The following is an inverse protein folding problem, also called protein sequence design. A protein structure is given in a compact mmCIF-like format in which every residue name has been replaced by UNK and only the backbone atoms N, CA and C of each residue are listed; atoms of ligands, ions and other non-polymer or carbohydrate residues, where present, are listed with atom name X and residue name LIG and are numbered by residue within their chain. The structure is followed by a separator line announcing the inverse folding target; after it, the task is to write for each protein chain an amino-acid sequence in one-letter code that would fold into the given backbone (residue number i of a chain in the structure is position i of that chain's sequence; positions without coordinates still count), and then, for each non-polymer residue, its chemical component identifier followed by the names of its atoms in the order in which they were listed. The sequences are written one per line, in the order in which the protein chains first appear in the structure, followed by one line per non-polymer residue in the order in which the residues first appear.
data_IF_179919507940
#
_entry.id   IF_179919507940
#
_cell.length_a   1.000
_cell.length_b   1.000
_cell.length_c   1.000
_cell.angle_alpha   90.00
_cell.angle_beta   90.00
_cell.angle_gamma   90.00
#
_symmetry.space_group_name_H-M   'P 1'
#
loop_
_entity.id
_entity.type
_entity.pdbx_description
1 polymer ?
#
# COMPACT_ATOMS: atom_id res chain seq x y z
N UNK A 1 -4.62 7.81 21.56
CA UNK A 1 -5.27 7.64 20.41
C UNK A 1 -4.56 6.42 19.80
N UNK A 2 -5.90 5.51 20.25
CA UNK A 2 -5.43 4.22 19.45
C UNK A 2 -5.25 4.04 17.89
N UNK A 3 -3.70 3.71 17.41
CA UNK A 3 -3.61 3.69 16.34
C UNK A 3 -4.91 3.16 15.58
N UNK A 4 -5.15 3.16 14.35
CA UNK A 4 -6.64 2.48 13.73
C UNK A 4 -5.26 1.24 12.86
N UNK A 5 -5.45 0.08 14.33
CA UNK A 5 -4.45 -1.24 13.27
C UNK A 5 -6.16 -1.56 12.13
N UNK A 6 -5.07 -1.80 10.78
CA UNK A 6 -6.28 -2.04 9.94
C UNK A 6 -7.08 -3.00 10.34
N UNK A 7 -7.86 -3.34 9.37
CA UNK A 7 -9.45 -4.82 9.70
C UNK A 7 -8.26 -6.00 8.65
N UNK A 8 -8.83 -7.07 9.38
CA UNK A 8 -8.77 -8.36 9.32
C UNK A 8 -9.82 -8.92 8.34
N UNK A 9 -9.77 -9.00 7.24
CA UNK A 9 -11.17 -9.71 6.12
C UNK A 9 -10.98 -11.02 5.93
N UNK A 10 -11.48 -12.35 7.57
CA UNK A 10 -11.39 -13.24 7.54
C UNK A 10 -12.43 -13.98 6.36
N UNK A 11 -12.04 -14.87 5.51
CA UNK A 11 -12.83 -15.63 4.63
C UNK A 11 -12.21 -16.60 4.52
N UNK A 12 -13.65 -17.98 4.99
CA UNK A 12 -13.71 -19.37 5.30
C UNK A 12 -14.94 -20.20 5.11
N UNK A 13 -15.19 -21.03 4.53
CA UNK A 13 -17.15 -21.51 4.66
C UNK A 13 -16.83 -22.35 5.83
N UNK A 14 -16.51 -22.69 6.63
CA UNK A 14 -16.58 -23.52 7.58
C UNK A 14 -16.73 -22.08 9.32
N UNK A 15 -17.84 -22.09 9.57
CA UNK A 15 -18.62 -21.64 10.36
C UNK A 15 -17.73 -21.20 11.66
N UNK A 16 -17.45 -22.82 12.21
CA UNK A 16 -16.71 -22.72 13.20
C UNK A 16 -15.19 -22.27 13.18
N UNK A 17 -14.57 -22.48 12.26
CA UNK A 17 -13.54 -21.46 12.13
C UNK A 17 -13.19 -20.21 11.71
N UNK A 18 -14.22 -19.36 11.28
CA UNK A 18 -14.28 -18.13 11.44
C UNK A 18 -14.58 -17.57 13.12
N UNK A 19 -15.59 -18.74 13.49
CA UNK A 19 -15.70 -18.36 15.01
C UNK A 19 -14.55 -18.21 15.74
N UNK A 20 -13.61 -19.21 15.87
CA UNK A 20 -12.56 -19.27 16.44
C UNK A 20 -11.45 -18.35 15.90
N UNK A 21 -11.00 -17.78 14.46
CA UNK A 21 -10.39 -17.22 14.55
C UNK A 21 -11.16 -15.76 14.63
N UNK A 22 -11.69 -15.30 14.69
CA UNK A 22 -12.18 -14.24 15.11
C UNK A 22 -12.21 -13.47 16.05
N UNK A 23 -12.67 -14.79 17.22
CA UNK A 23 -12.42 -14.37 18.98
C UNK A 23 -10.94 -14.49 18.77
N UNK A 24 -10.52 -15.45 18.07
CA UNK A 24 -8.89 -14.91 18.39
C UNK A 24 -8.42 -13.54 18.55
N UNK A 25 -8.75 -13.59 17.19
CA UNK A 25 -7.98 -12.25 16.78
C UNK A 25 -9.01 -10.61 17.73
N UNK A 26 -9.84 -10.54 18.23
CA UNK A 26 -10.43 -10.12 18.84
C UNK A 26 -10.39 -10.20 20.37
N UNK A 27 -9.65 -10.59 21.27
CA UNK A 27 -9.10 -11.23 22.33
C UNK A 27 -7.63 -10.22 22.19
N UNK A 28 -7.17 -10.21 20.89
CA UNK A 28 -5.71 -9.86 20.96
C UNK A 28 -6.08 -8.26 20.79
N UNK A 29 -7.22 -7.73 20.25
CA UNK A 29 -7.54 -6.19 19.94
C UNK A 29 -7.69 -6.26 18.75
N UNK A 30 -7.65 -7.08 17.52
CA UNK A 30 -7.50 -6.89 15.66
C UNK A 30 -8.79 -7.37 15.51
N UNK A 31 -9.42 -6.07 14.95
CA UNK A 31 -10.09 -5.74 14.38
C UNK A 31 -10.92 -6.96 13.17
N UNK A 32 -11.82 -7.77 13.21
CA UNK A 32 -12.29 -8.87 12.14
C UNK A 32 -13.58 -8.43 11.51
N UNK A 33 -13.39 -8.40 10.13
CA UNK A 33 -14.44 -8.64 9.66
C UNK A 33 -14.81 -10.01 8.77
N UNK A 34 -15.93 -11.01 8.82
CA UNK A 34 -15.97 -12.28 8.52
C UNK A 34 -16.93 -12.68 7.03
N UNK A 35 -16.56 -13.13 6.17
CA UNK A 35 -17.18 -13.83 5.28
C UNK A 35 -17.26 -14.96 5.09
N UNK A 36 -18.13 -15.69 4.87
CA UNK A 36 -18.30 -17.43 4.44
C UNK A 36 -18.15 -17.40 2.70
N UNK A 37 -17.76 -16.83 2.17
CA UNK A 37 -17.38 -16.75 0.70
C UNK A 37 -16.45 -15.71 0.24
N UNK A 38 -15.35 -15.91 -0.80
CA UNK A 38 -14.84 -14.99 -1.50
C UNK A 38 -15.93 -14.00 -1.97
N UNK A 39 -16.78 -14.26 -2.46
CA UNK A 39 -17.68 -13.16 -3.55
C UNK A 39 -17.84 -12.35 -2.92
N UNK A 40 -18.64 -13.07 -1.52
CA UNK A 40 -19.52 -11.76 -0.49
C UNK A 40 -18.31 -10.84 -0.06
N UNK A 41 -17.27 -10.81 -0.06
CA UNK A 41 -15.93 -10.66 0.14
C UNK A 41 -15.54 -9.21 -0.84
N UNK A 42 -15.62 -9.59 -2.35
CA UNK A 42 -15.57 -8.90 -3.24
C UNK A 42 -16.47 -8.07 -3.63
N UNK A 43 -17.89 -8.22 -3.31
CA UNK A 43 -18.98 -7.53 -3.42
C UNK A 43 -18.66 -5.89 -2.29
N UNK A 44 -18.53 -6.77 -1.22
CA UNK A 44 -18.95 -5.94 0.11
C UNK A 44 -17.47 -4.59 -0.04
N UNK A 45 -16.34 -5.35 -0.47
CA UNK A 45 -15.43 -4.53 -0.35
C UNK A 45 -15.10 -2.86 -0.90
N UNK A 46 -14.82 -2.29 -0.06
CA UNK A 46 -14.60 -0.80 -0.25
C UNK A 46 -12.90 -0.26 -0.61
N UNK A 47 -12.55 -0.25 -2.15
CA UNK A 47 -11.17 -0.16 -2.56
C UNK A 47 -10.36 0.79 -1.44
N UNK A 48 -10.64 1.84 -0.28
CA UNK A 48 -10.17 2.34 0.39
C UNK A 48 -10.05 1.58 2.10
N UNK A 49 -10.06 0.64 1.90
CA UNK A 49 -10.34 -0.16 3.11
C UNK A 49 -9.01 -0.55 3.25
N UNK A 50 -8.08 -0.34 4.58
CA UNK A 50 -6.57 -0.89 5.18
C UNK A 50 -6.87 -2.32 5.55
N UNK A 51 -6.28 -3.38 5.22
CA UNK A 51 -6.27 -4.76 6.56
C UNK A 51 -5.24 -5.64 5.38
N UNK A 52 -5.69 -6.82 5.98
CA UNK A 52 -5.72 -7.95 5.30
C UNK A 52 -6.19 -8.74 4.99
N UNK A 53 -6.26 -9.47 4.04
CA UNK A 53 -6.92 -10.86 3.89
C UNK A 53 -6.43 -11.88 4.46
N UNK A 54 -7.16 -12.25 5.62
CA UNK A 54 -7.21 -14.31 5.54
C UNK A 54 -7.96 -14.84 5.09
N UNK A 55 -7.34 -15.93 3.96
CA UNK A 55 -8.96 -16.83 3.69
C UNK A 55 -8.18 -17.94 3.58
N UNK A 56 -8.98 -18.88 3.65
CA UNK A 56 -8.95 -20.43 3.29
C UNK A 56 -8.40 -20.71 1.92
N UNK A 57 -8.02 -21.90 1.72
CA UNK A 57 -7.38 -22.19 0.12
C UNK A 57 -8.32 -22.66 -0.67
N UNK A 58 -9.49 -23.59 0.17
CA UNK A 58 -10.61 -24.35 -0.28
C UNK A 58 -11.64 -23.57 -0.37
N UNK A 59 -12.38 -23.16 -1.07
CA UNK A 59 -13.78 -23.03 -0.47
C UNK A 59 -14.51 -23.31 -1.82
N UNK A 60 -15.87 -23.48 -1.19
CA UNK A 60 -17.37 -23.77 -2.31
C UNK A 60 -17.06 -22.28 -3.86
N UNK A 61 -17.00 -22.26 -4.91
CA UNK A 61 -16.94 -21.61 -5.24
C UNK A 61 -15.59 -20.95 -5.77
N UNK A 62 -15.32 -19.28 -5.40
CA UNK A 62 -13.94 -18.90 -5.64
C UNK A 62 -13.10 -19.43 -4.45
N UNK A 63 -11.58 -20.01 -5.22
CA UNK A 63 -10.90 -20.93 -3.88
C UNK A 63 -10.20 -19.40 -3.59
N UNK A 64 -9.15 -19.23 -2.63
CA UNK A 64 -8.34 -18.32 -1.95
C UNK A 64 -7.23 -17.56 -2.86
N UNK A 65 -6.71 -18.72 -3.68
CA UNK A 65 -6.14 -18.53 -5.08
C UNK A 65 -6.88 -17.67 -6.42
N UNK A 66 -7.63 -17.72 -5.96
CA UNK A 66 -8.36 -16.98 -7.90
C UNK A 66 -8.85 -15.34 -6.68
N UNK A 67 -9.21 -15.87 -5.44
CA UNK A 67 -9.68 -14.48 -4.98
C UNK A 67 -8.37 -13.56 -4.96
N UNK A 68 -7.46 -14.31 -4.64
CA UNK A 68 -5.93 -13.31 -4.79
C UNK A 68 -5.73 -12.74 -6.16
N UNK A 69 -6.13 -13.80 -7.12
CA UNK A 69 -6.25 -12.81 -8.38
C UNK A 69 -6.88 -12.29 -8.89
N UNK A 70 -8.27 -12.22 -8.97
CA UNK A 70 -9.49 -11.18 -8.97
C UNK A 70 -9.31 -9.62 -8.05
N UNK A 71 -8.75 -9.86 -6.76
CA UNK A 71 -8.16 -8.54 -6.56
C UNK A 71 -6.92 -8.19 -7.02
N UNK A 72 -5.87 -8.78 -8.09
CA UNK A 72 -5.12 -8.10 -8.76
C UNK A 72 -5.62 -7.70 -10.10
N UNK A 73 -6.62 -8.18 -10.22
CA UNK A 73 -7.33 -7.39 -11.52
C UNK A 73 -8.35 -6.45 -11.57
N UNK A 74 -8.16 -6.13 -9.81
CA UNK A 74 -9.04 -5.09 -9.88
C UNK A 74 -8.03 -4.01 -8.61
N UNK A 75 -6.81 -3.76 -8.85
CA UNK A 75 -5.92 -3.08 -8.48
C UNK A 75 -5.86 -2.71 -7.01
N UNK A 76 -6.67 -4.07 -6.43
CA UNK A 76 -6.73 -4.12 -5.10
C UNK A 76 -5.32 -4.62 -4.66
N UNK A 77 -4.59 -3.94 -3.79
CA UNK A 77 -3.46 -4.52 -3.12
C UNK A 77 -3.30 -4.61 -2.09
N UNK A 78 -4.28 -5.53 -0.90
CA UNK A 78 -4.41 -6.16 -0.19
C UNK A 78 -3.25 -7.10 0.39
N UNK A 79 -2.35 -7.45 1.27
CA UNK A 79 -1.84 -8.45 1.45
C UNK A 79 -2.91 -9.69 1.77
N UNK A 80 -2.30 -10.49 1.00
CA UNK A 80 -3.32 -11.65 1.18
C UNK A 80 -2.32 -12.96 1.96
N UNK A 81 -2.89 -13.37 3.14
CA UNK A 81 -2.10 -14.47 3.75
C UNK A 81 -3.55 -15.86 3.75
N UNK A 82 -3.03 -17.08 3.13
CA UNK A 82 -3.65 -18.12 2.73
C UNK A 82 -3.78 -18.96 3.68
N UNK A 83 -5.26 -19.77 4.39
CA UNK A 83 -4.39 -20.74 5.22
C UNK A 83 -4.91 -22.16 4.62
N UNK A 84 -5.00 -23.31 4.86
CA UNK A 84 -4.83 -24.47 4.42
C UNK A 84 -5.16 -25.63 5.35
N UNK A 85 -5.98 -26.83 5.13
CA UNK A 85 -5.63 -27.84 5.48
C UNK A 85 -4.54 -28.66 4.68
N UNK A 86 -4.05 -28.64 4.08
CA UNK A 86 -2.76 -29.56 2.79
C UNK A 86 -1.84 -28.72 2.15
N UNK A 87 -0.87 -28.18 3.00
CA UNK A 87 0.36 -28.06 2.65
C UNK A 87 1.74 -28.36 1.18
N UNK A 88 0.51 -28.73 0.14
CA UNK A 88 1.76 -29.22 -0.76
C UNK A 88 2.60 -28.21 -1.35
N UNK A 89 3.63 -28.48 -1.29
CA UNK A 89 4.58 -27.76 -1.75
C UNK A 89 4.95 -26.96 -2.92
N UNK A 90 3.67 -27.61 -3.93
CA UNK A 90 3.44 -27.02 -5.40
C UNK A 90 2.83 -25.58 -4.89
N UNK A 91 1.67 -26.01 -3.98
CA UNK A 91 0.07 -25.02 -3.56
C UNK A 91 1.22 -23.75 -3.27
N UNK A 92 1.52 -24.12 -2.39
CA UNK A 92 2.00 -23.09 -1.50
C UNK A 92 3.23 -22.49 -2.38
N UNK A 93 4.03 -22.90 -3.36
CA UNK A 93 5.04 -21.75 -4.28
C UNK A 93 4.27 -21.48 -5.33
N UNK A 94 2.87 -21.43 -5.41
CA UNK A 94 2.06 -20.69 -6.83
C UNK A 94 1.48 -19.77 -5.82
N UNK A 95 0.76 -20.09 -4.15
CA UNK A 95 0.21 -18.71 -3.68
C UNK A 95 1.16 -17.96 -3.60
N UNK A 96 3.03 -18.05 -2.98
CA UNK A 96 3.88 -17.25 -3.06
C UNK A 96 4.30 -16.09 -4.23
N UNK A 97 4.33 -16.85 -5.44
CA UNK A 97 4.60 -17.08 -7.15
C UNK A 97 3.51 -16.14 -7.78
N UNK A 98 2.47 -16.26 -6.97
CA UNK A 98 1.07 -14.90 -7.36
C UNK A 98 1.17 -13.93 -6.29
N UNK A 99 1.95 -14.21 -5.29
CA UNK A 99 2.47 -12.59 -4.46
C UNK A 99 1.13 -12.74 -3.22
N UNK A 100 1.03 -14.42 -2.53
CA UNK A 100 0.51 -14.02 -1.65
C UNK A 100 1.45 -13.77 -0.59
N UNK A 101 0.97 -12.91 0.43
CA UNK A 101 2.22 -12.16 1.58
C UNK A 101 2.36 -13.25 2.74
N UNK A 102 1.77 -14.18 2.82
CA UNK A 102 2.08 -15.58 3.57
C UNK A 102 1.25 -16.76 3.26
N UNK A 103 1.95 -17.34 3.69
CA UNK A 103 0.90 -19.19 3.57
C UNK A 103 1.17 -19.91 5.06
N UNK A 104 -0.39 -20.44 5.59
CA UNK A 104 -0.20 -20.80 6.48
C UNK A 104 -0.83 -22.28 6.71
N UNK A 105 -0.33 -23.28 7.57
CA UNK A 105 -0.73 -24.96 7.58
C UNK A 105 -1.83 -24.98 8.79
N UNK A 106 -2.95 -25.63 8.50
CA UNK A 106 -3.60 -25.39 9.57
C UNK A 106 -3.59 -27.25 10.04
N UNK A 107 -3.52 -27.60 11.86
CA UNK A 107 -3.62 -26.57 12.24
C UNK A 107 -2.69 -25.54 12.91
N UNK A 108 -2.80 -24.24 12.78
CA UNK A 108 -1.98 -22.75 12.51
C UNK A 108 -1.72 -22.75 14.28
N UNK A 109 -0.96 -22.24 14.87
CA UNK A 109 -0.81 -21.88 16.29
C UNK A 109 -1.01 -20.27 16.29
N UNK A 110 -1.43 -20.08 17.35
CA UNK A 110 -2.23 -18.95 17.80
C UNK A 110 -0.93 -17.68 17.56
N UNK A 111 0.26 -17.87 18.39
CA UNK A 111 1.21 -17.22 18.10
C UNK A 111 1.55 -16.70 16.65
N UNK A 112 1.97 -17.89 15.94
CA UNK A 112 2.47 -17.51 14.21
C UNK A 112 1.48 -17.05 13.88
N UNK A 113 0.02 -17.38 13.86
CA UNK A 113 -1.29 -16.75 13.00
C UNK A 113 -1.26 -15.42 13.49
N UNK A 114 -0.88 -14.99 14.54
CA UNK A 114 -0.69 -13.16 15.26
C UNK A 114 0.32 -12.60 14.82
N UNK A 115 1.51 -13.15 14.54
CA UNK A 115 2.21 -12.40 13.76
C UNK A 115 2.62 -12.17 12.74
N UNK A 116 1.98 -13.00 11.47
CA UNK A 116 1.92 -13.55 10.10
C UNK A 116 0.86 -11.53 9.68
N UNK A 117 -0.38 -12.15 10.76
CA UNK A 117 -1.71 -11.46 10.60
C UNK A 117 -1.24 -9.71 11.19
N UNK A 118 -0.15 -9.42 12.24
CA UNK A 118 0.21 -8.53 12.26
C UNK A 118 1.18 -7.68 11.70
N UNK A 119 2.43 -8.64 10.96
CA UNK A 119 3.18 -8.25 9.73
C UNK A 119 2.63 -7.90 8.63
N UNK A 120 1.16 -8.56 8.16
CA UNK A 120 0.24 -7.94 6.93
C UNK A 120 0.02 -6.49 6.94
N UNK A 121 -0.86 -6.55 8.31
CA UNK A 121 -1.26 -4.94 8.90
C UNK A 121 -0.67 -4.34 8.98
N UNK A 122 0.74 -4.35 9.38
CA UNK A 122 2.05 -2.96 9.09
C UNK A 122 1.94 -3.47 7.80
N UNK A 123 2.65 -4.15 6.43
CA UNK A 123 2.98 -3.94 5.68
C UNK A 123 2.17 -2.92 4.56
N UNK A 124 0.87 -3.51 4.77
CA UNK A 124 -1.11 -2.65 4.21
C UNK A 124 -0.68 -1.00 4.53
N UNK A 125 -0.23 -0.55 5.79
CA UNK A 125 -0.43 0.54 6.82
C UNK A 125 1.01 1.76 5.95
N UNK A 126 2.68 0.70 5.46
CA UNK A 126 3.37 1.37 5.15
C UNK A 126 3.09 1.45 4.13
N UNK A 127 2.36 0.96 2.60
CA UNK A 127 1.84 0.96 1.51
C UNK A 127 0.97 2.43 1.42
N UNK A 128 -0.49 2.21 2.17
CA UNK A 128 -1.05 3.09 2.20
C UNK A 128 -0.26 4.65 2.53
N UNK A 129 0.45 4.55 3.95
CA UNK A 129 1.40 5.81 4.42
C UNK A 129 2.06 6.66 2.89
N UNK A 130 2.51 5.54 2.29
CA UNK A 130 3.98 6.08 0.91
C UNK A 130 2.71 6.03 0.11
N UNK A 131 1.82 5.83 -0.24
CA UNK A 131 0.66 6.05 -1.22
C UNK A 131 0.21 7.62 -1.24
N UNK A 132 -0.05 8.01 0.05
CA UNK A 132 -0.53 9.26 0.69
C UNK A 132 0.25 10.18 0.51
N UNK A 133 1.74 9.89 0.75
CA UNK A 133 3.03 11.07 0.58
C UNK A 133 3.37 11.16 -0.66
N UNK A 134 2.96 10.04 -1.72
CA UNK A 134 3.48 10.25 -3.08
C UNK A 134 1.96 10.93 -3.57
N UNK A 135 1.08 10.29 -3.36
CA UNK A 135 -0.19 11.88 -3.77
C UNK A 135 0.00 13.17 -3.36
N UNK A 136 -0.06 13.43 -2.11
CA UNK A 136 0.67 14.46 -1.58
C UNK A 136 1.21 15.64 -2.46
N UNK A 137 2.70 14.57 -3.01
CA UNK A 137 3.05 15.21 -3.72
C UNK A 137 3.05 15.28 -5.01
N UNK A 138 2.55 14.42 -5.33
CA UNK A 138 1.91 14.66 -6.88
C UNK A 138 1.10 15.87 -7.37
N UNK A 139 0.26 15.73 -6.00
CA UNK A 139 -0.75 17.26 -5.83
C UNK A 139 -0.03 19.09 -6.29
N UNK A 140 1.27 18.64 -5.76
CA UNK A 140 2.07 20.02 -4.85
C UNK A 140 2.85 20.12 -6.25
N UNK A 141 3.11 18.92 -7.36
CA UNK A 141 3.31 18.93 -8.52
C UNK A 141 2.72 19.38 -9.60
N UNK A 142 1.86 19.33 -9.42
CA UNK A 142 0.61 19.46 -10.42
C UNK A 142 0.06 21.12 -10.17
N UNK A 143 0.45 21.66 -9.02
CA UNK A 143 0.37 23.25 -8.90
C UNK A 143 1.38 24.04 -9.81
N UNK A 144 2.37 23.62 -9.91
CA UNK A 144 3.37 24.17 -10.91
C UNK A 144 3.30 24.54 -12.15
N UNK A 145 3.45 26.05 -12.84
CA UNK A 145 3.50 25.86 -14.28
C UNK A 145 4.57 25.37 -15.26
N UNK A 146 4.17 25.83 -16.49
CA UNK A 146 4.72 24.93 -17.30
C UNK A 146 6.68 24.98 -17.09
N UNK A 147 6.87 25.98 -16.57
CA UNK A 147 7.92 27.08 -17.00
C UNK A 147 8.34 26.48 -15.16
N UNK A 148 7.86 26.48 -14.35
CA UNK A 148 8.30 26.08 -12.61
C UNK A 148 8.70 24.66 -13.06
N UNK A 149 7.74 23.99 -13.77
CA UNK A 149 8.46 22.34 -14.06
C UNK A 149 9.63 22.64 -14.65
N UNK A 150 9.93 22.83 -15.86
CA UNK A 150 11.52 23.49 -16.42
C UNK A 150 12.28 23.60 -15.49
N UNK A 151 11.96 24.70 -15.13
CA UNK A 151 12.80 25.19 -14.03
C UNK A 151 13.44 24.04 -12.87
N UNK A 152 12.43 23.24 -12.07
CA UNK A 152 12.61 22.45 -11.21
C UNK A 152 13.13 21.06 -11.28
N UNK A 153 13.08 20.47 -13.08
CA UNK A 153 13.64 19.60 -13.77
C UNK A 153 15.01 19.99 -13.57
N UNK A 154 15.89 20.89 -14.15
CA UNK A 154 16.97 21.66 -14.15
C UNK A 154 17.68 21.87 -12.51
N UNK A 155 17.27 22.11 -12.08
CA UNK A 155 17.60 22.01 -10.21
C UNK A 155 17.65 20.85 -9.85
N UNK A 156 16.96 19.54 -9.93
CA UNK A 156 16.87 18.54 -10.10
C UNK A 156 17.94 17.63 -10.34
N UNK A 157 18.58 18.51 -11.52
CA UNK A 157 19.60 17.76 -12.47
C UNK A 157 20.74 18.28 -11.50
N UNK A 158 20.87 19.49 -10.42
CA UNK A 158 22.34 20.02 -10.10
C UNK A 158 22.48 21.17 -10.70
N UNK A 159 21.95 21.73 -11.65
CA UNK A 159 22.46 22.70 -12.80
C UNK A 159 22.34 23.87 -11.74
N UNK A 160 23.06 24.85 -11.71
CA UNK A 160 23.47 26.17 -11.42
C UNK A 160 21.94 26.94 -11.82
N UNK A 161 22.06 28.53 -11.19
CA UNK A 161 21.32 29.15 -11.92
C UNK A 161 21.65 30.07 -13.49
N UNK A 162 22.61 30.18 -13.00
CA UNK A 162 23.74 30.88 -14.24
C UNK A 162 22.97 30.16 -15.52
N UNK A 163 23.12 28.63 -15.36
CA UNK A 163 22.78 27.34 -16.48
C UNK A 163 21.44 27.56 -17.01
N UNK A 164 21.02 27.36 -15.52
CA UNK A 164 19.51 27.77 -16.28
C UNK A 164 19.05 28.95 -16.73
N UNK A 165 19.72 30.09 -16.26
CA UNK A 165 19.03 31.18 -17.43
C UNK A 165 19.44 30.83 -18.67
N UNK A 166 20.86 30.73 -18.67
CA UNK A 166 21.14 30.35 -20.20
C UNK A 166 20.36 29.32 -21.17
N UNK A 167 20.09 28.49 -20.52
CA UNK A 167 19.60 27.07 -21.14
C UNK A 167 18.04 28.09 -21.49
N UNK A 168 17.20 28.14 -20.17
CA UNK A 168 16.01 28.49 -20.78
C UNK A 168 16.01 30.03 -21.24
N UNK A 169 16.46 30.83 -21.69
CA UNK A 169 16.57 32.09 -22.36
C UNK A 169 16.24 33.16 -21.56
N UNK A 170 16.48 33.10 -20.23
CA UNK A 170 15.83 34.25 -19.70
C UNK A 170 17.19 34.37 -18.75
N UNK A 171 16.37 35.74 -17.48
CA UNK A 171 18.05 36.15 -16.28
C UNK A 171 18.24 35.32 -15.18
N UNK A 172 19.27 35.25 -14.43
CA UNK A 172 19.63 34.60 -13.31
C UNK A 172 18.80 34.93 -12.06
N UNK A 173 18.15 36.23 -12.49
CA UNK A 173 17.20 36.65 -11.16
C UNK A 173 15.60 36.16 -11.58
N UNK A 174 15.59 36.03 -12.93
CA UNK A 174 14.15 35.47 -13.22
C UNK A 174 14.27 34.27 -12.87
N UNK A 175 15.28 33.01 -12.99
CA UNK A 175 15.27 31.82 -12.13
C UNK A 175 15.18 31.75 -10.42
N UNK A 176 15.87 32.94 -9.75
CA UNK A 176 15.33 32.72 -8.35
C UNK A 176 14.30 32.73 -7.98
N UNK A 177 13.47 33.84 -9.03
CA UNK A 177 11.85 34.07 -8.83
C UNK A 177 11.26 32.91 -8.82
N UNK A 178 11.29 31.99 -9.85
CA UNK A 178 10.77 30.62 -10.36
C UNK A 178 11.22 29.57 -9.20
N UNK A 179 11.99 29.76 -8.98
CA UNK A 179 12.92 28.84 -7.55
C UNK A 179 12.00 29.30 -6.25
N UNK A 180 11.82 30.12 -5.76
CA UNK A 180 10.66 31.35 -4.77
C UNK A 180 9.63 30.82 -4.54
N UNK A 181 8.89 30.49 -5.79
CA UNK A 181 7.78 30.56 -6.31
C UNK A 181 7.61 28.76 -5.87
N UNK A 182 8.43 28.48 -6.54
CA UNK A 182 8.29 26.71 -6.79
C UNK A 182 8.50 26.22 -5.15
N UNK A 183 9.41 26.76 -4.67
CA UNK A 183 9.42 26.37 -2.90
C UNK A 183 8.05 26.70 -2.24
N UNK A 184 7.71 27.83 -2.84
CA UNK A 184 6.35 28.18 -1.81
C UNK A 184 5.31 27.01 -2.17
N UNK A 185 4.94 26.58 -3.54
CA UNK A 185 3.80 26.24 -3.84
C UNK A 185 4.19 24.32 -3.26
N UNK A 186 5.44 24.21 -3.51
CA UNK A 186 5.69 22.99 -2.85
C UNK A 186 5.86 22.81 -1.01
N UNK A 187 5.67 24.06 -0.63
CA UNK A 187 5.24 24.10 0.77
C UNK A 187 7.12 23.64 1.28
N UNK A 188 8.42 23.68 0.56
CA UNK A 188 9.51 23.29 1.07
C UNK A 188 10.47 24.53 1.27
N UNK A 189 10.79 24.22 2.43
CA UNK A 189 11.80 25.70 2.85
C UNK A 189 13.60 25.64 2.60
N UNK A 190 13.94 24.79 1.65
CA UNK A 190 15.24 24.25 1.60
C UNK A 190 15.02 24.04 0.33
N UNK A 191 16.17 24.29 -0.34
CA UNK A 191 16.61 23.92 -1.86
C UNK A 191 16.60 21.89 -1.28
N UNK A 192 17.50 21.59 -0.85
CA UNK A 192 17.88 20.32 -0.24
C UNK A 192 16.56 19.51 -0.30
N UNK A 193 15.12 20.03 0.28
CA UNK A 193 14.16 19.76 0.40
C UNK A 193 13.13 19.59 -0.60
N UNK A 194 13.34 20.71 -1.68
CA UNK A 194 12.99 20.59 -3.10
C UNK A 194 13.49 19.26 -3.75
N UNK A 195 14.53 19.21 -3.43
CA UNK A 195 15.18 18.30 -4.39
C UNK A 195 14.96 16.56 -4.09
N UNK A 196 14.66 16.91 -2.59
CA UNK A 196 13.84 15.21 -2.03
C UNK A 196 12.77 15.03 -2.59
N UNK A 197 12.00 15.84 -2.77
CA UNK A 197 10.45 15.95 -3.55
C UNK A 197 10.96 15.87 -4.67
N UNK A 198 11.69 16.08 -5.64
CA UNK A 198 12.40 15.88 -7.24
C UNK A 198 12.41 13.79 -7.26
N UNK A 199 13.27 13.47 -6.34
CA UNK A 199 13.39 12.68 -6.65
C UNK A 199 13.18 11.43 -5.59
N UNK A 200 11.61 12.13 -5.49
CA UNK A 200 10.51 10.69 -4.36
C UNK A 200 11.10 10.42 -3.66
N UNK A 201 11.99 10.75 -2.63
CA UNK A 201 12.85 10.67 -1.26
C UNK A 201 12.42 11.50 -0.04
N UNK A 202 11.22 11.51 0.11
CA UNK A 202 10.70 12.21 1.50
C UNK A 202 10.79 11.36 2.45
#
# INVERSE_FOLDING_TARGET
MSEQEGTVFLIDDDPGVRDSLSLLLALKGIRTQVFANAESFIETFAADSCGCVLTDLRMPGMTGLELQSALRQRNIDLPVVVLTAHGDVATVRTALKNGAFDYLEKPVEDEMLLEVVRNALRADRERHASATTRSAAQERLARLTPREREVLTLLGAGRQNVDIAAHLGISPRTVEVHKARIMEKLDCRSLAGLIRIVLGKD
#
